data_IF_574611925263
#
_entry.id   IF_574611925263
#
_cell.length_a   1.000
_cell.length_b   1.000
_cell.length_c   1.000
_cell.angle_alpha   90.00
_cell.angle_beta   90.00
_cell.angle_gamma   90.00
#
_symmetry.space_group_name_H-M   'P 1'
#
loop_
_entity.id
_entity.type
_entity.pdbx_description
1 polymer ?
#
# COMPACT_ATOMS: atom_id res chain seq x y z
N UNK A 1 55.85 -17.12 -49.97
CA UNK A 1 55.57 -15.35 -49.18
C UNK A 1 54.80 -15.11 -48.28
N UNK A 2 55.59 -14.62 -47.01
CA UNK A 2 54.68 -13.59 -45.71
C UNK A 2 54.12 -14.85 -45.21
N UNK A 3 54.51 -14.88 -43.95
CA UNK A 3 54.44 -14.05 -42.70
C UNK A 3 53.58 -13.56 -42.63
N UNK A 4 52.44 -13.53 -41.37
CA UNK A 4 53.13 -13.19 -39.86
C UNK A 4 52.41 -14.00 -38.54
N UNK A 5 52.86 -14.22 -37.66
CA UNK A 5 52.29 -14.50 -36.08
C UNK A 5 51.50 -13.54 -35.62
N UNK A 6 51.01 -13.70 -34.79
CA UNK A 6 50.27 -12.94 -33.88
C UNK A 6 49.47 -13.41 -32.36
N UNK A 7 50.20 -13.63 -32.01
CA UNK A 7 50.28 -13.55 -30.26
C UNK A 7 49.41 -12.38 -29.67
N UNK A 8 48.13 -12.39 -29.71
CA UNK A 8 47.44 -12.07 -28.33
C UNK A 8 47.87 -12.18 -27.36
N UNK A 9 48.44 -10.77 -26.26
CA UNK A 9 48.81 -10.90 -25.32
C UNK A 9 47.60 -10.14 -23.92
N UNK A 10 47.44 -11.11 -23.41
CA UNK A 10 46.64 -10.82 -21.83
C UNK A 10 46.72 -9.42 -21.29
N UNK A 11 46.23 -8.50 -21.70
CA UNK A 11 46.19 -6.97 -21.14
C UNK A 11 45.61 -6.98 -19.26
N UNK A 12 46.52 -7.23 -18.86
CA UNK A 12 46.18 -7.10 -17.16
C UNK A 12 46.38 -5.26 -17.11
N UNK A 13 44.90 -5.32 -17.07
CA UNK A 13 44.40 -3.75 -16.57
C UNK A 13 45.30 -3.35 -15.36
N UNK A 14 45.55 -1.75 -15.25
CA UNK A 14 45.99 -1.88 -14.08
C UNK A 14 44.87 -1.48 -13.09
N UNK A 15 45.04 -0.82 -12.01
CA UNK A 15 44.50 -0.56 -11.21
C UNK A 15 44.68 1.12 -11.07
N UNK A 16 43.70 1.53 -10.45
CA UNK A 16 43.49 2.77 -10.33
C UNK A 16 43.70 3.27 -8.84
N UNK A 17 44.76 4.11 -8.43
CA UNK A 17 45.12 4.95 -7.74
C UNK A 17 44.18 6.14 -7.78
N UNK A 18 43.67 6.84 -6.60
CA UNK A 18 44.25 6.68 -5.52
C UNK A 18 42.43 7.69 -5.04
N UNK A 19 41.98 8.04 -3.55
CA UNK A 19 41.98 9.17 -2.87
C UNK A 19 42.55 8.79 -0.90
N UNK A 20 43.04 9.58 -0.62
CA UNK A 20 44.06 9.74 1.16
C UNK A 20 42.41 9.82 1.82
N UNK A 21 42.77 9.19 3.33
CA UNK A 21 43.99 9.72 3.90
C UNK A 21 43.96 8.49 4.74
N UNK A 22 45.25 7.96 4.99
CA UNK A 22 46.00 6.63 6.11
C UNK A 22 46.66 6.85 6.63
N UNK A 23 46.91 6.83 8.07
CA UNK A 23 47.82 6.65 9.10
C UNK A 23 48.56 5.12 8.84
N UNK A 24 49.48 5.39 8.67
CA UNK A 24 50.39 3.53 8.06
C UNK A 24 50.05 2.42 7.04
N UNK A 25 49.68 3.18 6.02
CA UNK A 25 49.71 2.37 4.83
C UNK A 25 49.55 1.06 4.55
N UNK A 26 48.51 0.67 5.45
CA UNK A 26 47.90 -0.85 5.77
C UNK A 26 46.32 -0.14 5.17
N UNK A 27 45.68 -0.74 4.04
CA UNK A 27 44.05 -0.51 3.97
C UNK A 27 43.66 -1.03 5.22
N UNK A 28 42.58 0.08 5.97
CA UNK A 28 41.93 -0.08 6.78
C UNK A 28 41.06 -1.67 6.85
N UNK A 29 41.34 -1.98 8.14
CA UNK A 29 40.76 -3.57 7.95
C UNK A 29 39.42 -3.86 7.92
N UNK A 30 38.84 -2.88 8.66
CA UNK A 30 37.06 -3.14 8.45
C UNK A 30 36.91 -2.20 7.07
N UNK A 31 37.51 -1.29 6.61
CA UNK A 31 37.36 -0.26 5.11
C UNK A 31 37.46 -2.36 3.98
N UNK A 32 38.66 -2.39 4.21
CA UNK A 32 38.91 -4.08 3.30
C UNK A 32 37.94 -5.28 3.45
N UNK A 33 37.25 -5.19 4.51
CA UNK A 33 36.17 -6.28 5.35
C UNK A 33 35.05 -5.97 4.08
N UNK A 34 34.47 -4.66 4.63
CA UNK A 34 33.18 -3.55 4.25
C UNK A 34 33.33 -4.12 2.37
N UNK A 35 34.47 -3.91 1.89
CA UNK A 35 34.18 -4.36 -0.01
C UNK A 35 34.56 -5.74 0.17
N UNK A 36 34.98 -6.63 0.62
CA UNK A 36 34.50 -8.18 0.60
C UNK A 36 33.39 -8.47 0.41
N UNK A 37 32.59 -7.88 1.98
CA UNK A 37 31.06 -8.36 2.04
C UNK A 37 30.31 -8.00 0.74
N UNK A 38 30.89 -6.89 0.35
CA UNK A 38 29.71 -6.18 -0.77
C UNK A 38 29.89 -7.00 -2.18
N UNK A 39 31.56 -7.76 -2.42
CA UNK A 39 31.74 -8.22 -3.36
C UNK A 39 30.85 -9.68 -3.49
N UNK A 40 30.62 -10.39 -1.80
CA UNK A 40 29.70 -11.71 -1.84
C UNK A 40 28.18 -11.17 -1.75
N UNK A 41 27.72 -9.67 -1.28
CA UNK A 41 26.67 -9.12 -1.32
C UNK A 41 25.95 -8.40 -2.43
N UNK A 42 25.88 -9.26 -3.72
CA UNK A 42 25.49 -8.50 -5.12
C UNK A 42 23.73 -8.41 -5.23
N UNK A 43 23.66 -7.37 -5.69
CA UNK A 43 22.35 -6.58 -5.94
C UNK A 43 21.47 -6.35 -4.72
N UNK A 44 22.16 -6.01 -3.39
CA UNK A 44 21.57 -5.26 -2.28
C UNK A 44 21.32 -3.75 -2.59
N UNK A 45 20.24 -3.27 -2.24
CA UNK A 45 20.11 -1.66 -2.25
C UNK A 45 21.37 -0.80 -1.68
N UNK A 46 21.22 0.27 -2.14
CA UNK A 46 22.27 1.34 -1.97
C UNK A 46 22.59 2.06 -0.33
N UNK A 47 20.97 2.09 0.26
CA UNK A 47 20.44 2.70 1.66
C UNK A 47 20.94 1.05 2.37
N UNK A 48 20.81 0.13 2.66
CA UNK A 48 21.28 -0.96 3.16
C UNK A 48 22.53 -0.69 2.91
N UNK A 49 23.67 -0.72 1.44
CA UNK A 49 25.37 -0.76 1.63
C UNK A 49 25.45 0.74 2.72
N UNK A 50 25.13 1.92 2.63
CA UNK A 50 25.41 2.58 3.73
C UNK A 50 24.98 2.60 4.82
N UNK A 51 24.34 1.71 5.12
CA UNK A 51 23.81 1.56 6.78
C UNK A 51 24.67 0.33 7.83
N UNK A 52 25.04 -0.53 6.72
CA UNK A 52 26.42 -1.54 7.05
C UNK A 52 27.48 -1.04 7.12
N UNK A 53 27.93 0.06 6.58
CA UNK A 53 29.05 0.98 6.65
C UNK A 53 29.07 1.83 7.72
N UNK A 54 27.90 2.36 8.13
CA UNK A 54 27.95 3.52 8.99
C UNK A 54 28.04 2.54 10.22
N UNK A 55 27.28 1.32 10.47
CA UNK A 55 27.15 0.43 11.74
C UNK A 55 28.84 0.20 11.65
N UNK A 56 29.83 -0.65 10.85
CA UNK A 56 30.65 -1.23 10.70
C UNK A 56 31.84 0.08 11.15
N UNK A 57 31.67 0.96 10.81
CA UNK A 57 32.51 2.18 10.75
C UNK A 57 32.16 2.78 12.41
N UNK A 58 31.38 2.65 13.32
CA UNK A 58 30.88 2.98 14.43
C UNK A 58 31.32 2.00 15.79
N UNK A 59 31.58 0.98 15.03
CA UNK A 59 32.08 -0.26 15.91
C UNK A 59 33.35 -0.13 15.83
N UNK A 60 34.00 0.38 14.49
CA UNK A 60 36.03 0.47 14.77
C UNK A 60 36.32 1.52 15.07
N UNK A 61 34.74 2.60 15.47
CA UNK A 61 35.53 3.88 16.11
C UNK A 61 35.70 3.39 17.63
N UNK A 62 34.58 2.62 18.20
CA UNK A 62 34.56 2.32 19.16
C UNK A 62 35.46 2.03 19.88
N UNK A 63 35.79 0.36 19.28
CA UNK A 63 37.09 -0.34 19.85
C UNK A 63 38.64 0.21 19.41
N UNK A 64 38.57 1.28 19.09
CA UNK A 64 39.74 1.65 18.66
C UNK A 64 40.59 1.34 17.31
N UNK A 65 40.05 1.18 16.20
CA UNK A 65 40.18 -0.26 15.58
C UNK A 65 40.90 -1.67 15.43
N UNK A 66 40.83 -2.14 15.99
CA UNK A 66 41.57 -3.16 17.01
C UNK A 66 42.02 -4.51 15.71
N UNK A 67 42.63 -4.98 15.71
CA UNK A 67 43.04 -5.75 14.26
C UNK A 67 41.73 -6.86 14.21
N UNK A 68 41.21 -7.16 13.19
CA UNK A 68 39.47 -8.34 13.27
C UNK A 68 39.92 -9.65 13.97
N UNK A 69 41.36 -10.21 13.69
CA UNK A 69 41.06 -11.36 14.27
C UNK A 69 41.21 -11.35 15.64
N UNK A 70 41.53 -10.22 16.36
CA UNK A 70 41.84 -9.96 18.17
C UNK A 70 40.41 -10.29 18.79
N UNK A 71 39.35 -9.41 17.75
CA UNK A 71 38.11 -9.10 18.22
C UNK A 71 37.08 -10.16 19.39
N UNK A 72 37.00 -10.01 20.19
CA UNK A 72 36.34 -11.28 21.25
C UNK A 72 34.97 -10.91 21.41
N UNK A 73 34.08 -11.68 21.70
CA UNK A 73 33.05 -11.92 22.37
C UNK A 73 32.74 -10.04 23.57
N UNK A 74 33.44 -10.35 24.66
CA UNK A 74 33.85 -8.93 25.35
C UNK A 74 33.72 -7.27 24.27
N UNK A 75 34.08 -7.18 23.19
CA UNK A 75 34.28 -5.68 23.01
C UNK A 75 32.57 -5.89 22.16
N UNK A 76 32.36 -6.76 21.70
CA UNK A 76 30.89 -6.77 21.35
C UNK A 76 29.91 -6.35 22.20
N UNK A 77 30.03 -6.74 23.14
CA UNK A 77 29.08 -6.89 24.42
C UNK A 77 29.18 -5.41 25.24
N UNK A 78 30.65 -4.92 24.94
CA UNK A 78 31.09 -3.24 25.39
C UNK A 78 30.13 -2.88 24.39
N UNK A 79 30.21 -2.91 22.98
CA UNK A 79 29.65 -2.01 22.50
C UNK A 79 28.25 -2.23 22.28
N UNK A 80 27.71 -3.38 22.49
CA UNK A 80 25.91 -3.24 22.79
C UNK A 80 25.73 -2.55 23.72
N UNK A 81 26.47 -2.69 24.77
CA UNK A 81 26.41 -2.14 26.47
C UNK A 81 26.47 -0.58 25.96
N UNK A 82 27.57 0.09 25.20
CA UNK A 82 27.65 1.66 24.72
C UNK A 82 26.69 2.07 24.52
N UNK A 83 25.90 1.03 23.31
CA UNK A 83 24.92 1.63 22.56
C UNK A 83 23.53 1.59 23.44
N UNK A 84 23.19 1.35 24.48
CA UNK A 84 21.92 1.18 25.35
C UNK A 84 22.64 2.30 26.05
N UNK A 85 24.08 2.74 26.84
CA UNK A 85 24.38 4.10 27.32
C UNK A 85 24.15 5.02 26.59
N UNK A 86 23.51 4.86 25.41
CA UNK A 86 23.82 5.94 24.44
C UNK A 86 21.90 6.15 24.11
N UNK A 87 21.40 5.58 24.99
CA UNK A 87 19.79 5.77 25.07
C UNK A 87 19.13 5.18 23.65
N UNK A 88 20.22 3.78 22.65
CA UNK A 88 19.19 3.58 21.79
C UNK A 88 18.46 2.52 22.38
N UNK A 89 17.45 1.90 21.78
CA UNK A 89 16.09 1.31 21.68
C UNK A 89 17.23 -0.61 21.59
N UNK A 90 16.29 -1.25 22.23
CA UNK A 90 17.10 -2.74 22.53
C UNK A 90 16.93 -3.50 20.72
N UNK A 91 16.11 -2.74 19.97
CA UNK A 91 15.99 -2.92 18.37
C UNK A 91 16.44 -2.72 17.67
N UNK A 92 16.88 -1.44 18.00
CA UNK A 92 18.17 -1.35 17.42
C UNK A 92 19.46 -1.50 17.58
N UNK A 93 19.82 -1.92 18.96
CA UNK A 93 21.21 -2.40 19.68
C UNK A 93 21.18 -3.71 18.61
N UNK A 94 20.46 -4.41 18.87
CA UNK A 94 20.14 -5.80 17.99
C UNK A 94 20.46 -6.12 17.05
N UNK A 95 19.54 -4.87 15.94
CA UNK A 95 20.10 -5.02 14.88
C UNK A 95 21.53 -4.40 14.23
N UNK A 96 21.73 -3.40 14.69
CA UNK A 96 23.03 -3.30 14.48
C UNK A 96 24.44 -4.39 15.19
N UNK A 97 23.85 -4.90 16.03
CA UNK A 97 24.84 -6.59 16.28
C UNK A 97 24.62 -7.00 15.52
N UNK A 98 23.65 -7.67 14.98
CA UNK A 98 22.64 -8.16 13.72
C UNK A 98 23.75 -7.86 12.69
N UNK A 99 24.06 -6.61 12.04
CA UNK A 99 24.52 -6.34 10.81
C UNK A 99 25.84 -6.44 11.40
N UNK A 100 26.82 -6.78 12.07
CA UNK A 100 28.35 -6.69 13.20
C UNK A 100 28.39 -8.59 12.92
N UNK A 101 27.45 -9.03 12.90
CA UNK A 101 27.20 -10.77 12.67
C UNK A 101 27.48 -11.05 11.74
N UNK A 102 26.63 -10.19 10.67
CA UNK A 102 26.72 -10.52 8.94
C UNK A 102 28.15 -10.48 8.48
N UNK A 103 28.90 -9.07 8.87
CA UNK A 103 30.26 -8.51 8.32
C UNK A 103 31.23 -9.66 9.10
N UNK A 104 31.07 -9.90 9.94
CA UNK A 104 32.42 -11.02 10.35
C UNK A 104 32.09 -12.65 10.38
N UNK A 105 31.23 -12.44 9.29
CA UNK A 105 30.82 -13.90 9.12
C UNK A 105 31.74 -14.37 7.56
N UNK A 106 31.44 -12.91 7.05
CA UNK A 106 32.47 -12.35 5.48
C UNK A 106 33.76 -12.74 5.89
N UNK A 107 34.31 -12.04 7.32
CA UNK A 107 35.66 -12.01 7.94
C UNK A 107 36.11 -13.63 8.31
N UNK A 108 35.17 -14.27 8.77
CA UNK A 108 35.51 -16.24 8.71
C UNK A 108 35.83 -16.61 7.53
N UNK A 109 34.72 -16.27 6.41
CA UNK A 109 34.66 -17.03 4.98
C UNK A 109 36.28 -16.87 4.73
N UNK A 110 36.37 -15.54 4.55
CA UNK A 110 37.76 -15.00 4.05
C UNK A 110 39.30 -15.52 5.11
N UNK A 111 38.98 -15.97 6.31
CA UNK A 111 40.04 -16.44 6.83
C UNK A 111 40.51 -15.41 7.89
N UNK A 112 40.17 -14.05 7.85
CA UNK A 112 40.87 -12.94 8.18
C UNK A 112 40.11 -13.15 10.30
N UNK A 113 39.27 -14.01 10.66
CA UNK A 113 38.84 -14.55 11.47
C UNK A 113 38.81 -15.39 11.94
N UNK A 114 39.18 -16.81 12.56
CA UNK A 114 38.81 -18.34 13.40
C UNK A 114 37.81 -18.14 13.63
N UNK A 115 36.76 -17.80 14.04
CA UNK A 115 35.29 -17.80 14.72
C UNK A 115 34.91 -16.62 14.47
N UNK A 116 33.61 -16.73 14.22
CA UNK A 116 32.47 -15.22 14.48
C UNK A 116 32.01 -15.29 16.22
N UNK A 117 32.80 -13.98 16.69
CA UNK A 117 32.46 -13.73 18.37
C UNK A 117 31.19 -12.99 18.58
N UNK A 118 30.57 -12.58 17.45
CA UNK A 118 29.02 -12.07 17.76
C UNK A 118 27.91 -12.89 17.58
N UNK A 119 28.34 -14.68 16.94
CA UNK A 119 27.25 -15.27 17.21
C UNK A 119 26.16 -15.53 18.21
N UNK A 120 27.54 -15.25 19.49
CA UNK A 120 26.80 -16.04 21.23
C UNK A 120 26.65 -14.82 21.63
N UNK A 121 26.22 -13.42 21.28
CA UNK A 121 26.32 -12.28 21.62
C UNK A 121 24.41 -12.22 22.34
N UNK A 122 23.85 -12.67 23.14
CA UNK A 122 22.78 -12.80 23.28
C UNK A 122 21.62 -11.57 22.88
N UNK A 123 21.06 -11.95 22.10
CA UNK A 123 19.94 -11.04 22.04
C UNK A 123 19.17 -10.14 23.08
N UNK A 124 19.35 -8.71 23.30
CA UNK A 124 18.52 -8.14 24.22
C UNK A 124 16.97 -8.75 23.92
N UNK A 125 16.56 -8.52 25.14
CA UNK A 125 14.63 -9.18 25.19
C UNK A 125 14.47 -7.65 25.00
N UNK A 126 13.40 -7.81 23.70
CA UNK A 126 12.98 -6.05 23.68
C UNK A 126 11.02 -6.61 24.06
N UNK A 127 10.34 -5.55 25.03
CA UNK A 127 9.47 -5.49 25.07
C UNK A 127 8.34 -4.96 23.82
N UNK A 128 7.66 -5.88 23.51
CA UNK A 128 6.57 -5.47 22.30
C UNK A 128 6.18 -4.13 22.53
N UNK A 129 6.83 -3.22 21.96
CA UNK A 129 6.28 -1.91 21.53
C UNK A 129 4.72 -2.26 20.87
N UNK A 130 3.82 -1.72 21.80
CA UNK A 130 2.06 -1.48 21.28
C UNK A 130 2.11 -1.48 19.91
N UNK A 131 2.31 -2.31 19.34
CA UNK A 131 1.84 -2.36 18.02
C UNK A 131 1.37 -1.19 17.23
N UNK A 132 1.81 -0.42 16.01
CA UNK A 132 0.92 0.45 15.32
C UNK A 132 -0.37 -0.39 14.59
N UNK A 133 -1.76 0.89 15.26
CA UNK A 133 -2.85 -0.13 15.58
C UNK A 133 -3.51 0.96 13.93
N UNK A 134 -4.73 0.03 13.59
CA UNK A 134 -5.27 0.59 12.76
C UNK A 134 -6.44 1.88 13.34
N UNK A 135 -6.76 2.50 11.95
CA UNK A 135 -8.01 3.61 12.72
C UNK A 135 -8.93 2.96 12.77
N UNK A 136 -9.86 3.21 14.02
CA UNK A 136 -11.22 3.28 14.21
C UNK A 136 -11.88 4.28 12.94
N UNK A 137 -13.60 3.93 12.74
CA UNK A 137 -14.20 4.15 11.82
C UNK A 137 -14.35 5.79 12.39
N UNK A 138 -14.91 5.72 13.60
CA UNK A 138 -14.73 7.28 14.53
C UNK A 138 -13.41 8.49 14.01
N UNK A 139 -12.30 7.63 14.18
CA UNK A 139 -10.98 8.68 13.55
C UNK A 139 -11.03 8.72 12.15
N UNK A 140 -11.66 7.71 11.21
CA UNK A 140 -11.66 7.91 9.44
C UNK A 140 -12.45 9.39 9.10
N UNK A 141 -13.29 9.24 10.07
CA UNK A 141 -14.72 10.49 9.96
C UNK A 141 -14.19 11.92 10.10
N UNK A 142 -13.19 11.75 11.70
CA UNK A 142 -12.83 12.96 12.33
C UNK A 142 -11.28 13.20 11.25
N UNK A 143 -11.25 12.48 10.72
CA UNK A 143 -9.90 12.95 9.32
C UNK A 143 -10.07 13.23 8.44
N UNK A 144 -11.27 12.85 7.53
CA UNK A 144 -11.61 13.11 6.61
C UNK A 144 -12.64 14.39 6.63
N UNK A 145 -12.96 14.66 8.28
CA UNK A 145 -14.46 16.14 8.22
C UNK A 145 -13.56 17.23 8.82
N UNK A 146 -11.93 16.87 9.00
CA UNK A 146 -10.91 17.45 8.93
C UNK A 146 -10.89 18.78 7.85
N UNK A 147 -10.22 19.68 7.94
CA UNK A 147 -9.95 21.24 7.39
C UNK A 147 -9.67 20.31 5.96
N UNK A 148 -8.36 19.55 5.16
CA UNK A 148 -7.65 19.17 4.37
C UNK A 148 -9.19 19.14 3.40
N UNK A 149 -9.97 18.04 4.02
CA UNK A 149 -11.18 17.18 3.36
C UNK A 149 -12.90 18.24 3.63
N UNK A 150 -12.53 18.14 4.74
CA UNK A 150 -14.12 19.13 4.63
C UNK A 150 -14.01 20.83 4.16
N UNK A 151 -13.07 21.64 4.09
CA UNK A 151 -12.86 22.76 3.92
C UNK A 151 -11.70 22.80 2.48
N UNK A 152 -10.96 21.66 1.76
CA UNK A 152 -10.44 21.38 0.52
C UNK A 152 -8.59 22.04 0.93
N UNK A 153 -8.72 22.53 2.38
CA UNK A 153 -7.10 22.94 2.62
C UNK A 153 -5.91 21.78 1.92
N UNK A 154 -5.27 23.05 1.07
CA UNK A 154 -3.97 22.29 0.09
C UNK A 154 -2.73 22.98 0.96
N UNK A 155 -2.46 22.59 2.09
CA UNK A 155 -1.19 23.05 3.03
C UNK A 155 0.05 22.49 2.33
N UNK A 156 1.05 23.51 2.35
CA UNK A 156 2.36 23.46 1.65
C UNK A 156 3.37 22.29 2.22
N UNK A 157 3.22 22.33 3.49
CA UNK A 157 3.60 21.36 4.25
C UNK A 157 3.36 20.00 4.10
N UNK A 158 2.17 19.48 3.77
CA UNK A 158 1.75 18.15 3.00
C UNK A 158 1.69 17.95 1.75
N UNK A 159 2.88 18.60 1.06
CA UNK A 159 2.50 18.56 -0.13
C UNK A 159 1.32 19.19 -1.35
N UNK A 160 0.58 19.76 -0.75
CA UNK A 160 -0.58 20.36 -1.44
C UNK A 160 -1.72 19.10 -1.89
N UNK A 161 -1.77 19.29 -3.02
CA UNK A 161 -2.95 18.01 -3.64
C UNK A 161 -2.31 16.61 -2.80
N UNK A 162 -0.97 16.29 -2.64
CA UNK A 162 -1.06 15.00 -1.76
C UNK A 162 -1.61 15.01 -0.27
N UNK A 163 -1.30 16.08 0.61
CA UNK A 163 -2.21 16.22 1.38
C UNK A 163 -3.65 15.82 1.67
N UNK A 164 -4.77 16.00 0.24
CA UNK A 164 -5.83 15.81 0.35
C UNK A 164 -5.81 13.77 -0.14
N UNK A 165 -5.01 13.23 -1.49
CA UNK A 165 -5.31 12.07 -1.74
C UNK A 165 -4.40 11.09 -1.14
N UNK A 166 -3.12 11.56 -0.34
CA UNK A 166 -2.54 10.43 0.11
C UNK A 166 -3.21 9.34 1.13
N UNK A 167 -4.05 9.98 2.22
CA UNK A 167 -4.77 10.20 3.20
C UNK A 167 -5.99 8.75 2.43
N UNK A 168 -7.01 9.76 1.44
CA UNK A 168 -7.45 8.40 0.48
C UNK A 168 -7.43 6.91 -0.39
N UNK A 169 -6.43 7.57 -1.00
CA UNK A 169 -5.59 6.38 -1.72
C UNK A 169 -4.82 4.89 -0.67
N UNK A 170 -4.41 5.96 0.24
CA UNK A 170 -3.67 4.91 1.43
C UNK A 170 -4.29 4.14 2.12
N UNK A 171 -5.90 4.55 2.19
CA UNK A 171 -6.87 3.99 3.22
C UNK A 171 -7.60 3.04 2.02
N UNK A 172 -7.57 2.94 1.27
CA UNK A 172 -8.10 2.53 -0.14
C UNK A 172 -7.84 1.36 -0.83
N UNK A 173 -6.49 1.35 -0.76
CA UNK A 173 -5.18 0.85 -1.64
C UNK A 173 -4.20 -0.10 -0.61
N UNK A 174 -4.41 0.01 0.21
CA UNK A 174 -3.47 0.28 1.54
C UNK A 174 -1.67 0.26 1.28
N UNK A 175 -1.37 0.75 0.31
CA UNK A 175 0.27 0.89 0.10
C UNK A 175 0.53 1.58 0.96
N UNK A 176 1.81 1.73 0.91
CA UNK A 176 2.95 2.53 1.35
C UNK A 176 3.15 3.83 0.95
N UNK A 177 2.96 4.92 1.90
CA UNK A 177 2.95 6.40 1.82
C UNK A 177 4.34 6.26 0.72
N UNK A 178 5.17 5.47 0.40
CA UNK A 178 6.73 6.16 -0.52
C UNK A 178 5.89 5.64 -2.02
N UNK A 179 5.47 4.77 -1.56
CA UNK A 179 4.76 4.16 -3.05
C UNK A 179 3.84 4.92 -3.54
N UNK A 180 2.94 5.66 -2.92
CA UNK A 180 2.25 6.41 -3.41
C UNK A 180 2.60 7.87 -3.97
N UNK A 181 3.30 8.18 -3.13
CA UNK A 181 4.31 9.45 -2.76
C UNK A 181 5.02 9.25 -4.46
N UNK A 182 5.84 8.14 -4.98
CA UNK A 182 6.43 8.75 -6.10
C UNK A 182 5.65 7.79 -7.24
N UNK A 183 4.06 8.19 -7.13
CA UNK A 183 3.72 7.75 -8.24
C UNK A 183 3.47 8.49 -9.60
N UNK A 184 3.81 7.97 -11.06
CA UNK A 184 3.93 8.66 -11.90
C UNK A 184 2.30 8.82 -12.29
N UNK A 185 2.27 9.80 -13.50
CA UNK A 185 0.82 9.85 -13.72
C UNK A 185 0.70 8.53 -14.93
N UNK A 186 1.63 8.19 -15.37
CA UNK A 186 1.52 7.06 -16.08
C UNK A 186 1.16 5.52 -15.51
N UNK A 187 1.05 5.66 -14.03
CA UNK A 187 1.02 4.62 -12.94
C UNK A 187 -0.31 4.49 -12.63
N UNK A 188 -1.32 5.77 -13.17
CA UNK A 188 -2.78 5.35 -13.15
C UNK A 188 -2.93 4.95 -14.38
N UNK A 189 -3.59 3.35 -14.63
CA UNK A 189 -3.64 2.76 -16.38
C UNK A 189 -4.85 2.30 -15.91
N UNK A 190 -5.54 1.86 -17.09
CA UNK A 190 -6.64 1.42 -17.72
C UNK A 190 -6.56 0.02 -18.12
N UNK A 191 -7.36 -1.19 -17.36
CA UNK A 191 -7.71 -2.53 -18.07
C UNK A 191 -9.26 -2.65 -18.76
N UNK A 192 -8.87 -2.84 -20.02
CA UNK A 192 -10.45 -2.64 -20.82
C UNK A 192 -11.26 -3.82 -20.02
N UNK A 193 -12.27 -3.52 -19.94
CA UNK A 193 -13.53 -4.34 -19.31
C UNK A 193 -13.53 -4.79 -17.67
N UNK A 194 -12.66 -4.14 -16.96
CA UNK A 194 -12.48 -4.15 -15.99
C UNK A 194 -12.32 -2.91 -14.77
N UNK A 195 -11.64 -1.68 -15.76
CA UNK A 195 -11.64 -0.46 -15.11
C UNK A 195 -9.66 0.10 -14.73
N UNK A 196 -9.72 0.95 -14.18
CA UNK A 196 -8.74 1.84 -13.11
C UNK A 196 -7.97 0.98 -12.31
N UNK A 197 -6.65 0.87 -12.08
CA UNK A 197 -5.69 0.68 -11.49
C UNK A 197 -4.63 1.94 -11.56
N UNK A 198 -3.85 1.29 -10.45
CA UNK A 198 -2.47 1.55 -9.72
C UNK A 198 -1.49 0.41 -10.52
N UNK A 199 -0.38 0.84 -11.10
CA UNK A 199 0.97 0.25 -10.99
C UNK A 199 1.95 0.91 -9.92
N UNK A 200 1.68 -0.24 -9.12
CA UNK A 200 3.81 0.61 -7.85
C UNK A 200 4.44 -0.72 -8.62
N UNK A 201 5.28 0.00 -9.35
CA UNK A 201 6.39 -0.28 -10.46
C UNK A 201 8.06 0.40 -9.95
N UNK A 202 8.98 -0.62 -10.19
CA UNK A 202 10.24 0.25 -10.16
C UNK A 202 10.88 0.83 -11.51
N UNK A 203 9.82 0.85 -12.70
CA UNK A 203 10.15 1.26 -13.88
C UNK A 203 10.23 2.71 -13.55
N UNK A 204 10.32 3.42 -12.89
CA UNK A 204 10.43 5.26 -12.91
C UNK A 204 11.89 5.26 -12.07
N UNK A 205 12.78 6.19 -12.29
CA UNK A 205 14.10 6.02 -12.55
C UNK A 205 14.38 6.43 -10.96
N UNK A 206 13.22 6.68 -10.25
CA UNK A 206 13.44 7.21 -8.82
C UNK A 206 12.38 6.40 -7.73
N UNK A 207 12.37 5.48 -8.68
CA UNK A 207 10.80 4.71 -7.58
C UNK A 207 12.17 3.31 -7.20
N UNK A 208 12.19 2.98 -6.00
CA UNK A 208 13.57 2.01 -4.90
C UNK A 208 11.92 1.36 -4.14
N UNK A 209 11.75 0.13 -5.27
CA UNK A 209 11.05 -0.85 -4.48
C UNK A 209 11.63 -1.54 -3.81
N UNK A 210 11.34 -2.54 -2.66
CA UNK A 210 12.28 -3.23 -2.15
C UNK A 210 12.60 -4.52 -2.67
N UNK A 211 11.33 -4.65 -2.90
CA UNK A 211 12.26 -6.52 -4.27
C UNK A 211 11.41 -6.49 -5.33
N UNK A 212 11.80 -7.13 -6.39
CA UNK A 212 11.25 -7.72 -7.47
C UNK A 212 9.22 -8.07 -6.91
N UNK A 213 8.84 -8.99 -6.18
CA UNK A 213 7.48 -9.26 -5.75
C UNK A 213 7.31 -7.83 -5.09
N UNK A 214 7.74 -6.94 -5.11
CA UNK A 214 6.86 -5.62 -4.64
C UNK A 214 6.06 -4.90 -5.96
N UNK A 215 6.21 -5.53 -7.01
CA UNK A 215 5.97 -4.91 -8.27
C UNK A 215 4.07 -5.74 -8.21
N UNK A 216 3.23 -4.69 -8.00
CA UNK A 216 1.65 -4.92 -8.11
C UNK A 216 0.85 -4.38 -8.80
N UNK A 217 -0.35 -4.53 -8.87
CA UNK A 217 -1.59 -3.83 -9.52
C UNK A 217 -2.47 -3.48 -8.55
N UNK A 218 -3.54 -2.00 -7.77
CA UNK A 218 -3.88 -1.87 -7.86
C UNK A 218 -5.40 -1.61 -7.85
N UNK A 219 -6.36 -2.25 -7.95
CA UNK A 219 -7.72 -1.46 -8.69
C UNK A 219 -7.98 0.03 -7.91
N UNK A 220 -8.41 0.70 -8.76
CA UNK A 220 -8.73 1.89 -8.27
C UNK A 220 -10.33 1.92 -7.77
N UNK A 221 -10.20 2.06 -6.21
CA UNK A 221 -11.91 1.56 -5.50
C UNK A 221 -12.67 2.70 -5.91
N UNK A 222 -13.99 2.68 -6.16
CA UNK A 222 -15.05 3.29 -6.74
C UNK A 222 -14.68 4.89 -6.00
N UNK A 223 -14.77 4.77 -4.59
CA UNK A 223 -15.14 5.91 -3.91
C UNK A 223 -13.79 6.88 -4.46
N UNK A 224 -12.67 6.38 -4.64
CA UNK A 224 -11.44 7.50 -5.20
C UNK A 224 -12.50 8.16 -6.80
N UNK A 225 -12.93 7.19 -7.55
CA UNK A 225 -13.49 7.91 -8.85
C UNK A 225 -14.51 8.89 -8.41
N UNK A 226 -15.34 8.29 -7.43
CA UNK A 226 -16.47 8.95 -7.18
C UNK A 226 -16.11 11.00 -6.56
N UNK A 227 -14.92 10.63 -5.52
CA UNK A 227 -14.22 11.87 -5.03
C UNK A 227 -13.65 12.56 -6.60
N UNK A 228 -13.40 12.19 -7.66
CA UNK A 228 -12.77 12.65 -8.81
C UNK A 228 -11.16 12.21 -9.00
N UNK A 229 -11.05 11.49 -8.27
CA UNK A 229 -9.55 10.70 -8.54
C UNK A 229 -9.08 11.16 -10.05
N UNK A 230 -9.92 10.71 -11.04
CA UNK A 230 -9.23 10.37 -12.47
C UNK A 230 -9.83 12.23 -13.36
N UNK A 231 -10.19 12.71 -12.20
CA UNK A 231 -10.38 14.65 -12.93
C UNK A 231 -9.14 15.11 -12.49
N UNK A 232 -8.41 14.66 -11.29
CA UNK A 232 -6.82 15.23 -10.91
C UNK A 232 -5.82 14.54 -11.83
N UNK A 233 -6.22 13.49 -11.43
CA UNK A 233 -5.04 13.18 -12.67
C UNK A 233 -4.90 13.17 -14.31
N UNK A 234 -5.71 13.54 -14.78
CA UNK A 234 -6.41 14.17 -15.82
C UNK A 234 -5.76 15.55 -16.14
N UNK A 235 -6.21 16.44 -15.30
CA UNK A 235 -5.67 17.68 -14.90
C UNK A 235 -3.95 18.08 -14.76
N UNK A 236 -3.31 16.48 -14.24
CA UNK A 236 -2.15 16.95 -14.35
C UNK A 236 -1.57 16.75 -15.67
N UNK A 237 -0.23 17.44 -16.05
CA UNK A 237 0.83 18.02 -17.77
C UNK A 237 1.65 17.13 -17.55
N UNK A 238 1.91 16.05 -18.21
CA UNK A 238 2.83 15.35 -18.55
C UNK A 238 3.05 14.28 -17.91
N UNK A 239 3.86 13.36 -18.44
CA UNK A 239 4.09 12.03 -17.23
C UNK A 239 5.04 11.68 -15.84
N UNK A 240 4.54 13.13 -15.42
CA UNK A 240 5.98 13.61 -14.06
C UNK A 240 5.02 12.67 -12.96
N UNK A 241 5.62 13.12 -12.04
CA UNK A 241 5.22 12.54 -10.45
C UNK A 241 3.57 13.10 -10.26
N UNK A 242 3.01 12.50 -9.75
CA UNK A 242 0.80 12.48 -9.74
C UNK A 242 1.25 13.78 -8.55
N UNK A 243 2.38 13.41 -7.76
CA UNK A 243 1.85 14.92 -6.25
C UNK A 243 3.06 15.38 -6.61
N UNK A 244 3.65 16.62 -7.76
CA UNK A 244 5.40 16.65 -8.08
C UNK A 244 5.57 17.79 -6.75
N UNK A 245 4.34 18.73 -5.52
CA UNK A 245 4.43 19.55 -5.24
C UNK A 245 5.36 18.72 -3.61
N UNK A 246 5.50 17.17 -3.65
CA UNK A 246 6.51 16.59 -2.23
C UNK A 246 7.52 16.74 -2.58
N UNK A 247 8.20 17.02 -1.31
CA UNK A 247 10.12 16.99 -1.11
C UNK A 247 10.73 15.93 -0.89
N UNK A 248 11.91 15.76 -1.02
CA UNK A 248 12.45 14.66 -0.95
C UNK A 248 13.57 14.98 -0.03
N UNK A 249 13.18 13.94 1.01
CA UNK A 249 14.10 14.26 2.25
C UNK A 249 15.29 13.90 2.35
N UNK A 250 16.87 14.12 3.33
CA UNK A 250 17.53 13.74 2.81
C UNK A 250 18.60 12.44 2.67
N UNK A 251 17.77 11.74 2.52
CA UNK A 251 17.47 9.95 2.09
C UNK A 251 16.88 10.13 0.23
N UNK A 252 16.86 11.54 -0.21
CA UNK A 252 15.56 10.96 -1.75
C UNK A 252 14.82 10.11 -1.49
N UNK A 253 13.70 10.44 -0.40
CA UNK A 253 12.73 9.77 0.17
C UNK A 253 11.66 10.70 0.09
N UNK A 254 10.39 10.99 -1.12
CA UNK A 254 9.20 11.39 -1.07
C UNK A 254 7.98 11.68 -0.02
N UNK A 255 8.18 10.63 0.51
CA UNK A 255 6.88 10.01 1.82
C UNK A 255 7.65 10.40 3.25
N UNK A 256 8.66 11.00 2.95
CA UNK A 256 9.28 11.01 4.26
C UNK A 256 8.92 12.67 5.10
N UNK A 257 9.08 13.57 4.68
CA UNK A 257 8.66 14.82 4.94
C UNK A 257 7.24 14.62 5.27
N UNK A 258 5.99 13.99 4.07
CA UNK A 258 4.71 14.00 4.53
C UNK A 258 4.33 12.79 5.34
N UNK A 259 4.41 11.86 6.14
CA UNK A 259 4.60 11.10 7.07
C UNK A 259 4.69 12.22 8.49
N UNK A 260 5.72 13.03 8.51
CA UNK A 260 6.34 13.63 9.48
C UNK A 260 5.24 15.18 9.75
N UNK A 261 4.32 15.43 8.23
CA UNK A 261 3.58 16.23 8.71
C UNK A 261 2.47 15.89 8.80
N UNK A 262 1.82 14.69 7.99
CA UNK A 262 0.41 14.00 8.94
C UNK A 262 0.20 13.68 10.00
N UNK A 263 1.66 12.83 10.64
CA UNK A 263 1.75 13.14 12.23
C UNK A 263 1.38 13.95 12.96
N UNK A 264 1.94 15.16 12.67
CA UNK A 264 1.70 16.40 13.14
C UNK A 264 0.53 17.20 12.78
N UNK A 265 -0.33 16.87 11.63
CA UNK A 265 -1.78 16.98 11.50
C UNK A 265 -2.44 16.41 12.33
N UNK A 266 -2.85 14.88 12.11
CA UNK A 266 -3.58 14.28 13.35
C UNK A 266 -3.55 14.96 14.63
N UNK A 267 -1.86 15.11 14.95
CA UNK A 267 -2.26 15.32 16.90
C UNK A 267 -2.75 16.93 17.14
N UNK A 268 -2.58 17.92 15.84
CA UNK A 268 -2.82 19.15 16.13
C UNK A 268 -3.78 20.10 15.50
N UNK A 269 -4.62 19.16 14.59
CA UNK A 269 -5.79 19.76 13.93
C UNK A 269 -7.00 18.72 13.58
N UNK A 270 -7.13 17.16 14.07
CA UNK A 270 -7.85 16.31 14.12
C UNK A 270 -7.67 15.72 15.17
N UNK A 271 -7.05 16.02 16.01
CA UNK A 271 -7.47 15.86 17.62
C UNK A 271 -6.88 14.47 18.57
N UNK A 272 -6.41 13.37 17.11
CA UNK A 272 -6.03 11.97 17.31
C UNK A 272 -4.63 12.07 18.28
N UNK A 273 -4.58 11.73 19.41
CA UNK A 273 -3.83 12.06 20.38
C UNK A 273 -2.69 10.71 20.37
N UNK A 274 -3.18 9.35 19.87
CA UNK A 274 -2.56 8.16 20.03
C UNK A 274 -1.40 8.25 19.45
N UNK A 275 -0.19 8.36 19.31
CA UNK A 275 1.07 8.20 18.97
C UNK A 275 1.56 6.98 18.39
N UNK A 276 0.38 6.14 18.37
CA UNK A 276 0.75 4.66 17.56
C UNK A 276 -0.05 4.64 16.29
N UNK A 277 -0.97 5.72 15.98
CA UNK A 277 -1.58 6.32 15.01
C UNK A 277 -0.88 7.34 13.88
N UNK A 278 0.01 6.48 12.70
CA UNK A 278 0.55 7.14 11.71
C UNK A 278 0.18 6.48 10.56
N UNK A 279 0.75 7.53 9.60
CA UNK A 279 0.31 7.50 8.05
C UNK A 279 0.42 5.65 7.96
N UNK A 280 1.11 4.82 8.20
CA UNK A 280 1.00 3.49 7.79
C UNK A 280 0.28 3.06 8.54
N UNK A 281 -0.66 3.29 9.52
CA UNK A 281 -1.85 2.70 10.56
C UNK A 281 -3.56 2.46 8.96
N UNK A 282 -3.12 3.04 8.14
CA UNK A 282 -3.87 2.99 6.58
C UNK A 282 -3.69 1.78 6.64
N UNK A 283 -2.51 0.84 6.28
CA UNK A 283 -1.96 -0.23 5.85
C UNK A 283 -2.74 -1.09 6.55
N UNK A 284 -2.17 -0.92 7.93
CA UNK A 284 -3.26 -1.71 8.74
C UNK A 284 -4.69 -1.85 9.02
N UNK A 285 -5.38 -0.68 9.04
CA UNK A 285 -6.95 -0.45 8.68
C UNK A 285 -7.32 -1.26 7.54
N UNK A 286 -6.65 -1.04 6.38
CA UNK A 286 -6.85 -1.78 5.33
C UNK A 286 -6.66 -3.31 5.15
N UNK A 287 -5.72 -3.83 5.61
CA UNK A 287 -5.31 -5.21 6.11
C UNK A 287 -6.58 -5.94 7.09
N UNK A 288 -7.05 -4.76 8.32
CA UNK A 288 -8.44 -5.73 8.70
C UNK A 288 -9.62 -5.53 8.09
N UNK A 289 -9.81 -4.53 7.53
CA UNK A 289 -11.25 -4.56 6.89
C UNK A 289 -11.28 -5.38 5.96
N UNK A 290 -9.72 -5.70 5.04
CA UNK A 290 -10.15 -7.12 3.99
C UNK A 290 -10.43 -8.52 4.95
N UNK A 291 -10.18 -8.65 6.04
CA UNK A 291 -10.13 -9.84 6.46
C UNK A 291 -11.94 -9.77 7.55
N UNK A 292 -11.91 -8.50 7.81
CA UNK A 292 -13.42 -8.62 8.15
C UNK A 292 -14.91 -8.61 6.97
N UNK A 293 -14.55 -7.95 5.58
CA UNK A 293 -15.14 -8.29 4.48
C UNK A 293 -14.90 -9.66 3.83
N UNK A 294 -14.19 -10.52 4.29
CA UNK A 294 -13.77 -11.99 3.94
C UNK A 294 -12.73 -12.06 2.51
N UNK A 295 -12.13 -11.02 2.10
CA UNK A 295 -11.50 -10.69 1.52
C UNK A 295 -10.08 -11.81 1.40
N UNK A 296 -9.57 -13.05 0.70
CA UNK A 296 -8.59 -13.62 1.10
C UNK A 296 -7.39 -13.30 1.44
N UNK A 297 -6.06 -13.72 2.14
CA UNK A 297 -5.01 -13.26 2.89
C UNK A 297 -3.93 -13.18 1.51
N UNK A 298 -4.38 -14.36 0.58
CA UNK A 298 -3.34 -13.83 -0.99
C UNK A 298 -3.84 -13.09 -1.48
N UNK A 299 -4.90 -12.76 -1.38
CA UNK A 299 -5.44 -11.38 -2.14
C UNK A 299 -5.03 -10.39 -1.62
N UNK A 300 -4.95 -10.12 -0.82
CA UNK A 300 -5.08 -8.78 0.16
C UNK A 300 -3.58 -8.78 0.58
N UNK A 301 -2.47 -9.92 0.14
CA UNK A 301 -0.70 -9.45 0.68
C UNK A 301 -0.62 -9.29 -1.10
N UNK A 302 -1.43 -9.54 -1.62
CA UNK A 302 -0.86 -9.08 -3.88
C UNK A 302 -1.59 -7.93 -3.63
N UNK A 303 -2.80 -7.60 -2.74
CA UNK A 303 -2.56 -5.67 -3.24
C UNK A 303 -2.10 -5.14 -2.31
N UNK A 304 -1.05 -5.81 -1.11
CA UNK A 304 -0.61 -4.90 0.19
C UNK A 304 1.33 -5.23 -0.49
N UNK A 305 2.10 -5.97 -1.17
CA UNK A 305 3.08 -6.56 -1.70
C UNK A 305 3.40 -6.91 -0.39
N UNK A 306 3.01 -8.42 0.62
CA UNK A 306 3.35 -8.85 1.11
C UNK A 306 3.50 -10.21 1.09
N UNK A 307 3.00 -10.46 -0.61
CA UNK A 307 3.04 -12.06 -1.28
C UNK A 307 4.41 -13.19 -1.04
N UNK A 308 4.34 -13.49 0.16
CA UNK A 308 5.71 -14.30 0.48
C UNK A 308 6.13 -15.54 -1.35
N UNK A 309 7.57 -15.19 -1.00
CA UNK A 309 8.20 -15.73 -2.14
C UNK A 309 7.92 -17.34 -1.37
N UNK A 310 7.13 -17.70 -2.14
CA UNK A 310 6.88 -19.48 -1.80
C UNK A 310 6.89 -20.60 -3.17
N UNK A 311 8.22 -20.89 -2.96
CA UNK A 311 8.24 -22.09 -4.38
C UNK A 311 6.95 -22.76 -5.07
N UNK A 312 6.11 -22.38 -4.70
CA UNK A 312 4.69 -23.19 -5.71
C UNK A 312 4.68 -21.91 -6.85
N UNK A 313 5.40 -20.58 -6.89
CA UNK A 313 5.28 -20.07 -8.21
C UNK A 313 5.84 -19.98 -9.07
N UNK A 314 6.90 -21.25 -9.27
CA UNK A 314 7.21 -21.75 -10.95
C UNK A 314 6.00 -22.11 -11.77
N UNK A 315 4.77 -22.36 -10.87
CA UNK A 315 3.69 -22.47 -12.35
C UNK A 315 2.79 -21.40 -11.86
N UNK A 316 2.67 -20.41 -13.10
CA UNK A 316 2.11 -19.04 -12.55
C UNK A 316 2.61 -17.66 -13.14
N UNK A 317 1.51 -16.73 -13.94
CA UNK A 317 2.43 -15.87 -14.52
C UNK A 317 3.56 -14.77 -13.33
N UNK A 318 4.14 -14.09 -14.07
CA UNK A 318 5.03 -13.30 -13.12
C UNK A 318 4.21 -12.45 -11.58
N UNK A 319 2.46 -11.78 -12.21
CA UNK A 319 2.42 -10.99 -11.62
C UNK A 319 0.59 -11.89 -10.88
N UNK A 320 -0.21 -11.46 -10.20
CA UNK A 320 -1.52 -11.52 -9.44
C UNK A 320 -2.45 -11.39 -10.82
N UNK A 321 -3.16 -12.28 -10.88
CA UNK A 321 -4.45 -11.78 -11.95
C UNK A 321 -5.63 -11.06 -11.66
N UNK A 322 -5.50 -9.83 -12.56
CA UNK A 322 -6.41 -8.13 -12.17
C UNK A 322 -7.54 -8.77 -11.79
N UNK A 323 -8.23 -9.68 -12.60
CA UNK A 323 -9.79 -10.10 -11.94
C UNK A 323 -9.94 -9.84 -10.85
N UNK A 324 -9.49 -10.80 -9.93
CA UNK A 324 -9.94 -11.19 -8.80
C UNK A 324 -9.22 -10.15 -7.97
N UNK A 325 -8.50 -8.97 -7.85
CA UNK A 325 -8.13 -8.02 -7.55
C UNK A 325 -9.59 -7.05 -7.59
N UNK A 326 -9.53 -6.65 -8.74
CA UNK A 326 -10.61 -5.94 -8.75
C UNK A 326 -12.11 -6.32 -8.08
N UNK A 327 -12.67 -7.88 -8.04
CA UNK A 327 -13.70 -8.35 -7.48
C UNK A 327 -13.22 -8.00 -5.69
N UNK A 328 -12.04 -8.12 -5.40
CA UNK A 328 -11.92 -8.11 -3.82
C UNK A 328 -11.99 -6.83 -3.85
N UNK A 329 -11.30 -5.60 -4.24
CA UNK A 329 -11.66 -4.43 -4.11
C UNK A 329 -12.93 -3.59 -4.54
N UNK A 330 -13.87 -4.44 -5.15
CA UNK A 330 -15.43 -4.76 -5.10
C UNK A 330 -16.16 -4.19 -3.72
N UNK A 331 -15.44 -5.70 -2.98
CA UNK A 331 -16.32 -6.05 -1.85
C UNK A 331 -15.55 -5.50 -0.50
N UNK A 332 -14.39 -4.15 -0.83
CA UNK A 332 -13.59 -3.55 0.05
C UNK A 332 -14.33 -2.21 0.61
N UNK A 333 -15.37 -2.53 1.80
CA UNK A 333 -16.15 -1.49 2.08
C UNK A 333 -15.69 -1.45 4.18
N UNK A 334 -15.65 0.11 4.35
CA UNK A 334 -15.87 -0.06 5.76
C UNK A 334 -17.10 0.82 6.41
N UNK A 335 -17.59 -0.10 6.88
CA UNK A 335 -18.92 -0.14 7.96
C UNK A 335 -18.93 1.32 8.42
N UNK A 336 -19.56 2.01 8.31
CA UNK A 336 -19.59 3.68 9.00
C UNK A 336 -19.19 4.75 8.70
N UNK A 337 -17.96 4.27 7.50
CA UNK A 337 -17.43 5.37 6.78
C UNK A 337 -18.32 6.30 6.20
N UNK A 338 -18.02 7.88 6.81
CA UNK A 338 -19.01 8.83 6.18
C UNK A 338 -17.83 10.14 5.86
N UNK A 339 -17.76 9.67 4.09
CA UNK A 339 -17.16 11.08 3.22
C UNK A 339 -17.87 11.14 1.83
N UNK A 340 -19.24 10.90 2.17
CA UNK A 340 -19.81 11.11 0.42
C UNK A 340 -19.56 13.03 0.07
N UNK A 341 -19.21 13.63 1.57
CA UNK A 341 -19.21 14.96 1.19
C UNK A 341 -17.86 15.45 0.35
N UNK A 342 -17.08 14.80 0.04
CA UNK A 342 -15.93 14.84 -1.08
C UNK A 342 -16.53 14.12 -2.33
N UNK A 343 -17.46 13.41 -2.70
CA UNK A 343 -17.76 13.30 -3.78
C UNK A 343 -18.54 14.44 -4.83
N UNK A 344 -17.16 14.49 -5.87
CA UNK A 344 -17.87 15.59 -6.90
C UNK A 344 -18.38 15.07 -8.26
N UNK A 345 -18.92 13.79 -8.16
CA UNK A 345 -20.23 12.72 -8.84
C UNK A 345 -20.83 12.60 -7.94
N UNK A 346 -22.33 12.08 -9.25
CA UNK A 346 -22.85 11.03 -8.26
C UNK A 346 -22.47 9.70 -7.98
N UNK A 347 -22.41 9.24 -6.83
CA UNK A 347 -21.49 7.54 -7.19
C UNK A 347 -21.49 6.79 -8.42
N UNK A 348 -21.03 5.94 -9.24
CA UNK A 348 -21.33 5.60 -10.00
C UNK A 348 -21.51 4.00 -9.54
N UNK A 349 -21.66 3.66 -8.68
CA UNK A 349 -21.92 1.94 -8.23
C UNK A 349 -23.71 2.39 -7.65
N UNK A 350 -23.74 0.71 -7.21
CA UNK A 350 -24.68 0.49 -6.25
C UNK A 350 -24.10 0.53 -5.34
N UNK A 351 -25.09 1.00 -4.00
CA UNK A 351 -24.86 0.80 -2.72
C UNK A 351 -24.63 -0.62 -2.30
N UNK A 352 -24.66 -1.47 -3.01
CA UNK A 352 -25.17 -2.74 -2.66
C UNK A 352 -24.51 -3.87 -3.05
N UNK A 353 -23.11 -4.42 -2.25
CA UNK A 353 -22.50 -5.41 -2.83
C UNK A 353 -23.71 -6.65 -1.72
N UNK A 354 -25.05 -6.66 -1.82
CA UNK A 354 -25.67 -7.19 -1.45
C UNK A 354 -26.22 -8.54 -2.17
N UNK A 355 -26.54 -9.54 -1.97
CA UNK A 355 -27.19 -10.50 -2.63
C UNK A 355 -28.62 -10.10 -2.99
N UNK A 356 -29.26 -9.89 -4.14
CA UNK A 356 -30.39 -9.77 -4.98
C UNK A 356 -31.03 -10.83 -5.28
N UNK A 357 -32.56 -10.54 -5.17
CA UNK A 357 -33.48 -11.71 -5.10
C UNK A 357 -34.48 -11.09 -6.62
N UNK A 358 -34.32 -11.78 -7.89
CA UNK A 358 -34.66 -11.30 -9.00
C UNK A 358 -35.89 -11.62 -8.84
N UNK A 359 -37.27 -10.86 -9.15
CA UNK A 359 -38.90 -10.92 -8.78
C UNK A 359 -39.27 -10.98 -9.63
N UNK A 360 -39.32 -10.45 -10.99
CA UNK A 360 -39.75 -10.21 -12.38
C UNK A 360 -39.03 -9.95 -13.50
N UNK A 361 -39.21 -10.22 -14.33
CA UNK A 361 -38.20 -10.06 -15.33
C UNK A 361 -38.84 -9.98 -17.02
N UNK A 362 -39.05 -8.77 -17.77
CA UNK A 362 -39.56 -8.35 -19.08
C UNK A 362 -39.03 -7.17 -19.82
N UNK A 363 -38.70 -7.89 -21.11
CA UNK A 363 -38.49 -6.63 -22.32
C UNK A 363 -36.74 -6.20 -22.29
N UNK A 364 -36.23 -7.83 -21.35
CA UNK A 364 -34.52 -7.65 -21.25
C UNK A 364 -34.27 -7.06 -19.77
N UNK A 365 -35.51 -6.51 -19.38
CA UNK A 365 -35.29 -5.67 -17.84
C UNK A 365 -35.27 -6.70 -16.96
N UNK A 366 -34.51 -7.13 -15.53
CA UNK A 366 -34.83 -7.98 -14.61
C UNK A 366 -34.77 -7.00 -13.06
N UNK A 367 -35.77 -7.52 -12.85
CA UNK A 367 -36.27 -6.67 -11.68
C UNK A 367 -36.11 -7.71 -10.30
N UNK A 368 -35.39 -6.78 -9.10
CA UNK A 368 -34.57 -7.74 -8.07
C UNK A 368 -34.81 -6.76 -6.95
N UNK A 369 -35.27 -7.32 -5.34
CA UNK A 369 -34.97 -6.92 -4.44
C UNK A 369 -33.59 -6.42 -4.07
N UNK A 370 -32.68 -5.75 -3.45
CA UNK A 370 -31.34 -6.47 -2.87
C UNK A 370 -31.62 -6.67 -1.65
N UNK A 371 -31.23 -7.40 -0.68
CA UNK A 371 -31.26 -7.72 0.39
C UNK A 371 -30.53 -6.81 1.41
N UNK A 372 -31.68 -6.22 2.59
CA UNK A 372 -31.49 -5.60 3.38
C UNK A 372 -29.94 -5.26 4.23
N UNK A 373 -29.39 -4.89 4.86
CA UNK A 373 -27.79 -5.02 5.71
C UNK A 373 -28.59 -5.07 7.03
N UNK A 374 -28.68 -5.82 7.96
CA UNK A 374 -29.10 -6.38 9.29
C UNK A 374 -28.32 -4.72 10.30
N UNK A 375 -30.23 -3.80 10.58
CA UNK A 375 -29.61 -2.56 11.17
C UNK A 375 -29.86 -1.39 10.74
N UNK A 376 -29.64 -1.33 9.41
CA UNK A 376 -29.91 0.07 8.12
C UNK A 376 -31.47 0.38 8.39
N UNK A 377 -31.93 1.79 8.52
CA UNK A 377 -33.22 1.67 8.06
C UNK A 377 -32.67 2.22 6.49
N UNK A 378 -33.70 1.22 5.86
CA UNK A 378 -33.67 1.47 4.27
C UNK A 378 -34.95 1.79 4.12
N UNK A 379 -35.46 2.68 3.02
CA UNK A 379 -36.38 2.84 2.05
C UNK A 379 -36.72 1.78 1.23
N UNK A 380 -37.76 1.36 0.80
CA UNK A 380 -38.41 0.28 0.27
C UNK A 380 -38.61 0.70 -1.11
N UNK A 381 -37.46 0.02 -2.03
CA UNK A 381 -36.98 0.59 -3.49
C UNK A 381 -36.63 -1.13 -4.39
N UNK A 382 -36.26 -1.03 -5.21
CA UNK A 382 -36.34 -2.04 -6.37
C UNK A 382 -35.35 -1.93 -7.24
N UNK A 383 -34.19 -3.18 -7.27
CA UNK A 383 -33.19 -2.59 -9.00
C UNK A 383 -33.54 -3.27 -10.25
N UNK A 384 -33.77 -2.39 -10.66
CA UNK A 384 -33.96 -2.69 -12.34
C UNK A 384 -32.50 -3.00 -13.37
N UNK A 385 -32.38 -3.83 -13.63
CA UNK A 385 -30.84 -4.32 -14.46
C UNK A 385 -31.34 -4.24 -15.98
N UNK A 386 -30.44 -3.54 -17.05
CA UNK A 386 -31.11 -3.90 -18.35
C UNK A 386 -29.44 -3.95 -19.01
N UNK A 387 -29.17 -4.77 -20.00
CA UNK A 387 -27.56 -4.60 -20.45
C UNK A 387 -26.47 -4.23 -19.90
N UNK A 388 -26.03 -4.70 -18.19
CA UNK A 388 -25.38 -4.22 -17.88
C UNK A 388 -25.38 -2.65 -17.31
N UNK A 389 -26.66 -2.18 -17.37
CA UNK A 389 -26.76 -0.95 -16.46
C UNK A 389 -27.89 -1.23 -15.51
N UNK A 390 -28.12 -0.48 -14.61
CA UNK A 390 -28.97 -0.34 -13.58
C UNK A 390 -29.30 0.52 -12.95
N UNK A 391 -30.60 0.76 -12.20
CA UNK A 391 -31.45 2.12 -11.50
C UNK A 391 -32.37 1.44 -10.23
N UNK A 392 -32.29 1.78 -9.25
CA UNK A 392 -32.52 1.65 -8.16
C UNK A 392 -34.33 3.10 -8.30
N UNK A 393 -35.17 2.16 -8.00
CA UNK A 393 -36.46 2.98 -8.61
C UNK A 393 -37.18 3.18 -6.34
N UNK A 394 -37.27 4.20 -5.60
CA UNK A 394 -38.20 4.05 -5.06
C UNK A 394 -39.34 3.55 -5.55
N UNK A 395 -40.01 2.36 -4.09
CA UNK A 395 -41.71 2.06 -4.67
C UNK A 395 -42.67 2.95 -4.15
N UNK A 396 -42.65 4.17 -3.38
CA UNK A 396 -43.64 4.95 -3.21
C UNK A 396 -43.57 6.32 -3.67
N UNK A 397 -42.21 6.94 -3.79
CA UNK A 397 -42.12 7.83 -5.55
C UNK A 397 -42.39 7.17 -6.79
N UNK A 398 -41.61 6.24 -7.23
CA UNK A 398 -41.68 5.85 -8.78
C UNK A 398 -40.80 6.84 -9.37
N UNK A 399 -39.80 7.32 -8.15
CA UNK A 399 -38.61 7.87 -8.80
C UNK A 399 -36.96 6.87 -8.53
N UNK A 400 -36.24 7.40 -9.71
CA UNK A 400 -35.10 6.58 -9.36
C UNK A 400 -34.44 7.35 -8.74
N UNK A 401 -33.84 6.85 -7.75
CA UNK A 401 -32.88 7.11 -6.33
C UNK A 401 -31.19 7.11 -7.03
N UNK A 402 -31.03 6.05 -7.38
CA UNK A 402 -29.66 6.06 -7.97
C UNK A 402 -29.41 5.21 -9.27
N UNK A 403 -28.48 5.48 -10.16
CA UNK A 403 -28.28 4.49 -11.43
C UNK A 403 -28.81 4.96 -12.14
N UNK A 404 -28.88 4.69 -13.68
CA UNK A 404 -29.47 4.65 -14.49
C UNK A 404 -30.21 4.16 -15.84
N UNK A 405 -31.16 4.37 -16.45
CA UNK A 405 -31.69 3.63 -17.31
C UNK A 405 -32.23 4.26 -18.47
N UNK A 406 -32.04 3.94 -20.10
CA UNK A 406 -32.59 4.52 -20.88
C UNK A 406 -34.01 5.14 -20.82
N UNK A 407 -34.65 6.51 -21.10
CA UNK A 407 -36.23 6.88 -20.63
C UNK A 407 -36.99 5.83 -21.16
N UNK A 408 -36.77 5.00 -22.11
CA UNK A 408 -37.79 4.01 -22.74
C UNK A 408 -37.93 2.81 -21.69
N UNK A 409 -36.73 2.64 -21.24
CA UNK A 409 -36.61 1.56 -19.88
C UNK A 409 -36.74 1.88 -18.77
N UNK A 410 -36.79 3.21 -18.57
CA UNK A 410 -37.14 3.91 -17.11
C UNK A 410 -38.82 3.94 -17.20
N UNK A 411 -39.56 4.11 -18.24
CA UNK A 411 -40.90 4.19 -18.45
C UNK A 411 -41.61 2.95 -17.97
N UNK A 412 -40.71 1.55 -18.80
CA UNK A 412 -41.31 0.60 -18.75
C UNK A 412 -40.72 -0.30 -17.11
N UNK A 413 -40.20 0.58 -15.66
CA UNK A 413 -40.03 -0.03 -15.07
C UNK A 413 -41.03 0.98 -14.19
N UNK A 414 -41.46 2.04 -14.57
CA UNK A 414 -42.56 3.03 -14.07
C UNK A 414 -43.54 2.19 -13.65
N UNK A 415 -44.16 1.79 -14.91
CA UNK A 415 -45.51 1.44 -15.17
C UNK A 415 -45.81 0.22 -14.73
N UNK A 416 -44.51 -0.55 -14.35
CA UNK A 416 -44.99 -2.15 -13.98
C UNK A 416 -45.03 -1.61 -12.15
N UNK A 417 -43.82 -0.68 -11.69
CA UNK A 417 -44.25 -0.33 -10.54
C UNK A 417 -45.56 0.23 -10.06
N UNK A 418 -46.23 0.99 -10.53
CA UNK A 418 -47.31 1.43 -10.46
C UNK A 418 -48.46 0.24 -10.86
N UNK A 419 -48.42 -0.98 -11.82
CA UNK A 419 -49.19 -1.64 -11.62
C UNK A 419 -49.42 -2.69 -10.30
N UNK A 420 -47.69 -2.99 -9.84
CA UNK A 420 -47.34 -3.63 -8.52
C UNK A 420 -47.66 -3.22 -7.15
N UNK A 421 -47.45 -1.81 -6.87
CA UNK A 421 -46.88 -1.10 -5.75
C UNK A 421 -47.59 -1.57 -4.40
N UNK A 422 -48.73 -1.96 -4.26
CA UNK A 422 -49.11 -2.57 -3.38
C UNK A 422 -48.55 -3.89 -2.27
N UNK A 423 -48.19 -4.75 -4.15
CA UNK A 423 -47.89 -5.85 -3.58
C UNK A 423 -46.19 -5.93 -3.43
N UNK A 424 -45.10 -4.96 -3.78
CA UNK A 424 -44.04 -4.57 -4.24
C UNK A 424 -43.69 -4.19 -2.18
N UNK A 425 -44.67 -3.26 -1.61
CA UNK A 425 -44.21 -2.67 -0.76
C UNK A 425 -44.80 -4.34 0.38
N UNK A 426 -46.12 -4.68 -0.21
CA UNK A 426 -45.71 -6.17 0.96
C UNK A 426 -44.72 -7.15 0.64
N UNK A 427 -44.52 -7.48 -0.18
CA UNK A 427 -43.21 -8.36 -0.46
C UNK A 427 -41.77 -7.38 -0.08
N UNK A 428 -41.62 -6.37 0.15
CA UNK A 428 -40.29 -5.86 0.59
C UNK A 428 -40.43 -6.09 1.94
N UNK A 429 -41.56 -6.00 2.63
CA UNK A 429 -41.80 -6.03 4.18
C UNK A 429 -41.53 -7.47 4.60
N UNK A 430 -41.76 -8.32 3.56
CA UNK A 430 -41.96 -10.16 3.88
C UNK A 430 -40.52 -10.49 4.18
N UNK A 431 -39.74 -9.64 2.64
CA UNK A 431 -38.69 -10.37 2.56
C UNK A 431 -37.63 -10.00 3.20
N UNK A 432 -37.64 -8.24 3.67
CA UNK A 432 -36.55 -8.26 4.95
C UNK A 432 -36.73 -8.52 5.89
N UNK A 433 -37.46 -9.52 6.49
CA UNK A 433 -37.73 -10.16 7.36
C UNK A 433 -37.62 -11.65 7.62
N UNK A 434 -37.55 -12.01 6.58
CA UNK A 434 -37.55 -13.45 6.18
C UNK A 434 -35.96 -14.05 5.20
N UNK A 435 -35.87 -13.01 4.48
CA UNK A 435 -34.68 -13.06 3.65
C UNK A 435 -35.10 -13.85 1.85
N UNK A 436 -36.78 -13.98 2.18
CA UNK A 436 -37.45 -14.56 0.83
C UNK A 436 -38.30 -13.84 -0.14
N UNK A 437 -38.36 -13.87 -1.06
CA UNK A 437 -38.91 -12.55 -1.88
C UNK A 437 -39.86 -13.24 -2.69
N UNK A 438 -41.30 -13.18 -2.97
CA UNK A 438 -41.93 -13.82 -4.00
C UNK A 438 -42.16 -13.26 -5.30
N UNK A 439 -42.09 -14.29 -6.33
CA UNK A 439 -42.15 -13.47 -7.67
C UNK A 439 -43.22 -12.70 -8.03
N UNK A 440 -43.78 -11.62 -8.96
CA UNK A 440 -44.82 -10.54 -9.45
C UNK A 440 -44.67 -11.12 -10.57
N UNK A 441 -45.86 -10.66 -11.46
CA UNK A 441 -46.30 -11.21 -13.20
C UNK A 441 -45.44 -9.69 -13.78
N UNK A 442 -44.64 -10.41 -14.92
CA UNK A 442 -44.10 -9.59 -15.85
C UNK A 442 -45.11 -8.90 -16.67
N UNK A 443 -44.28 -7.43 -17.15
CA UNK A 443 -45.14 -6.25 -17.50
C UNK A 443 -45.50 -7.05 -19.10
N UNK A 444 -46.76 -6.89 -19.18
CA UNK A 444 -47.56 -7.43 -20.35
C UNK A 444 -47.58 -6.26 -21.88
#
# INVERSE_FOLDING_TARGET
MKSTDTRQHLVIKKRPAALASAVDGKPDAYASLFELWKRSSVGRRAATMVQYRRVLDAFAAFNGRMPIGEIRRKDLLAFRDHLLDSDQSPVTVNHKIGIIKTLFRTAVDYELMASNPAVEVRVLETQQRKARVAFTVEELNSLFRAEIHAEGKRPRGGGREAAFWLPLLALLTGARVEELAQLLVGDVRHAEGLGHYLCISDDAEHAQLKNGASRRRIPVHAILLDCGFLDYVAGRKGAGLLFPDLRPNSRGKLGGYFSTFFSGYLRRKVGIGDRRKVFHSFRHTFKDTCRAVGIEEEVHDALTGHAAPRASRRYGNEQYPLEPLFEAIARFEIAGLDIAHLYTRAPVRPRYGAAFRPISAYYGIVIAFAMPRPGQGTTPFVLAMWQGLEAGFDIESNQIIFGELPRNKQMLVNAWIEIHREELIANWHVGRLSGEYFRLDPLR
#
